data_IF_220037086511
#
_entry.id   IF_220037086511
#
_cell.length_a   1.000
_cell.length_b   1.000
_cell.length_c   1.000
_cell.angle_alpha   90.00
_cell.angle_beta   90.00
_cell.angle_gamma   90.00
#
_symmetry.space_group_name_H-M   'P 1'
#
loop_
_entity.id
_entity.type
_entity.pdbx_description
1 polymer ?
#
# COMPACT_ATOMS: atom_id res chain seq x y z
N UNK A 1 10.25 18.54 -11.01
CA UNK A 1 9.84 18.01 -9.62
C UNK A 1 11.25 17.49 -8.96
N UNK A 2 11.48 17.82 -7.70
CA UNK A 2 12.50 17.11 -6.87
C UNK A 2 12.05 15.78 -6.50
N UNK A 3 12.56 14.85 -7.31
CA UNK A 3 12.60 13.37 -7.51
C UNK A 3 13.44 12.87 -5.88
N UNK A 4 11.78 12.04 -4.81
CA UNK A 4 12.15 12.00 -3.43
C UNK A 4 13.05 10.74 -3.52
N UNK A 5 13.57 10.45 -2.60
CA UNK A 5 14.84 9.24 -2.57
C UNK A 5 14.02 7.91 -2.76
N UNK A 6 14.38 7.43 -3.73
CA UNK A 6 13.61 5.79 -3.43
C UNK A 6 14.47 5.22 -2.48
N UNK A 7 13.85 4.74 -1.47
CA UNK A 7 14.13 3.87 -0.44
C UNK A 7 13.41 2.98 0.30
N UNK A 8 13.95 2.01 0.68
CA UNK A 8 13.04 0.86 1.37
C UNK A 8 12.84 1.54 2.68
N UNK A 9 11.61 1.44 3.53
CA UNK A 9 10.54 1.65 4.34
C UNK A 9 10.53 0.39 5.12
N UNK A 10 10.43 0.51 6.71
CA UNK A 10 10.11 -0.79 7.26
C UNK A 10 8.50 -0.77 7.10
N UNK A 11 7.99 0.20 7.06
CA UNK A 11 6.53 0.12 6.76
C UNK A 11 5.90 -0.86 5.37
N UNK A 12 6.65 -1.15 4.27
CA UNK A 12 6.29 -1.86 3.45
C UNK A 12 6.51 -3.48 3.51
N UNK A 13 6.95 -3.73 4.83
CA UNK A 13 7.53 -5.45 4.72
C UNK A 13 5.88 -6.15 5.04
N UNK A 14 6.12 -6.71 4.42
CA UNK A 14 4.33 -7.72 4.21
C UNK A 14 4.58 -8.68 5.10
N UNK A 15 5.54 -9.52 5.55
CA UNK A 15 5.95 -10.14 7.17
C UNK A 15 6.33 -11.57 6.53
N UNK A 16 6.99 -11.57 5.28
CA UNK A 16 7.15 -13.20 4.27
C UNK A 16 8.98 -12.52 4.42
N UNK A 17 10.14 -13.00 5.01
CA UNK A 17 11.28 -12.88 5.23
C UNK A 17 12.00 -12.60 3.59
N UNK A 18 11.74 -13.73 3.35
CA UNK A 18 12.76 -13.70 1.68
C UNK A 18 11.92 -12.94 0.41
N UNK A 19 10.73 -12.53 1.04
CA UNK A 19 9.90 -11.71 0.00
C UNK A 19 10.39 -10.01 0.12
N UNK A 20 10.39 -10.12 1.43
CA UNK A 20 10.95 -8.60 2.19
C UNK A 20 11.93 -8.29 1.51
N UNK A 21 13.21 -9.08 1.86
CA UNK A 21 14.79 -9.23 1.45
C UNK A 21 14.39 -9.08 -0.49
N UNK A 22 13.80 -9.77 -1.38
CA UNK A 22 13.99 -9.11 -2.28
C UNK A 22 13.38 -7.79 -2.80
N UNK A 23 12.40 -7.28 -2.10
CA UNK A 23 12.02 -6.10 -2.31
C UNK A 23 12.95 -5.42 -1.78
N UNK A 24 13.32 -5.08 -0.86
CA UNK A 24 15.27 -4.22 -0.06
C UNK A 24 15.41 -4.57 -1.50
N UNK A 25 15.92 -5.54 -1.77
CA UNK A 25 17.06 -5.52 -2.41
C UNK A 25 16.26 -4.66 -4.43
N UNK A 26 15.17 -4.82 -4.62
CA UNK A 26 14.91 -3.76 -5.26
C UNK A 26 14.91 -2.05 -5.66
N UNK A 27 14.99 -2.07 -4.42
CA UNK A 27 14.88 -0.42 -3.94
C UNK A 27 16.89 0.05 -4.05
N UNK A 28 17.23 -0.92 -3.62
CA UNK A 28 18.65 -0.99 -3.43
C UNK A 28 19.13 -0.70 -5.11
N UNK A 29 18.69 -1.66 -5.93
CA UNK A 29 19.27 -0.86 -7.49
C UNK A 29 18.73 0.46 -8.03
N UNK A 30 17.18 0.52 -7.65
CA UNK A 30 16.30 1.82 -7.98
C UNK A 30 17.09 3.14 -7.21
N UNK A 31 17.79 2.95 -6.16
CA UNK A 31 18.22 3.68 -5.25
C UNK A 31 19.49 4.24 -6.15
N UNK A 32 20.56 3.44 -7.29
CA UNK A 32 21.58 4.37 -7.50
C UNK A 32 21.20 4.81 -8.55
N UNK A 33 19.66 4.82 -9.36
CA UNK A 33 19.23 5.59 -10.56
C UNK A 33 19.73 7.19 -10.37
N UNK A 34 19.78 7.75 -9.03
CA UNK A 34 19.56 8.92 -8.61
C UNK A 34 21.39 8.87 -7.97
N UNK A 35 21.98 8.41 -8.00
CA UNK A 35 23.40 8.61 -7.67
C UNK A 35 24.45 8.83 -8.96
N UNK A 36 23.64 7.99 -10.12
CA UNK A 36 24.47 7.65 -11.27
C UNK A 36 23.60 8.55 -12.42
N UNK A 37 22.97 9.89 -11.87
CA UNK A 37 22.11 10.55 -12.95
C UNK A 37 22.78 11.25 -13.88
N UNK A 38 24.07 12.03 -13.75
CA UNK A 38 24.66 12.14 -14.79
C UNK A 38 25.60 11.37 -15.68
N UNK A 39 25.17 10.52 -15.78
CA UNK A 39 25.71 8.97 -16.05
C UNK A 39 24.99 7.69 -17.17
N UNK A 40 24.91 8.23 -18.50
CA UNK A 40 23.80 7.44 -19.15
C UNK A 40 24.48 6.49 -19.28
N UNK A 41 25.50 5.64 -19.34
CA UNK A 41 26.06 4.03 -19.47
C UNK A 41 25.44 3.66 -18.49
N UNK A 42 26.44 4.54 -17.09
CA UNK A 42 25.63 3.60 -16.05
C UNK A 42 23.90 3.72 -15.81
N UNK A 43 23.23 4.45 -16.06
CA UNK A 43 21.97 4.41 -15.89
C UNK A 43 21.23 2.70 -16.71
N UNK A 44 21.78 2.99 -18.09
CA UNK A 44 21.42 1.64 -18.49
C UNK A 44 21.31 0.60 -18.12
N UNK A 45 23.19 0.24 -17.49
CA UNK A 45 23.09 -0.54 -16.91
C UNK A 45 22.20 -1.06 -15.50
N UNK A 46 21.51 0.18 -14.89
CA UNK A 46 20.93 -0.35 -13.23
C UNK A 46 19.34 -0.32 -14.16
N UNK A 47 19.25 -0.06 -15.34
CA UNK A 47 17.74 -0.02 -15.69
C UNK A 47 17.71 -2.12 -16.20
N UNK A 48 18.78 -2.31 -16.96
CA UNK A 48 19.16 -3.68 -17.13
C UNK A 48 19.00 -4.64 -15.59
N UNK A 49 20.21 -4.42 -14.98
CA UNK A 49 19.53 -4.79 -13.62
C UNK A 49 18.16 -4.68 -12.75
N UNK A 50 18.15 -3.76 -13.52
CA UNK A 50 16.42 -3.73 -12.55
C UNK A 50 15.69 -4.66 -12.68
N UNK A 51 15.34 -4.99 -14.28
CA UNK A 51 14.19 -5.66 -15.34
C UNK A 51 14.68 -7.10 -14.53
N UNK A 52 16.12 -7.49 -15.11
CA UNK A 52 16.57 -9.22 -14.53
C UNK A 52 16.12 -9.31 -13.24
N UNK A 53 15.96 -8.81 -12.30
CA UNK A 53 15.37 -8.43 -10.76
C UNK A 53 14.38 -8.39 -10.55
N UNK A 54 13.44 -7.43 -11.13
CA UNK A 54 11.85 -7.55 -11.05
C UNK A 54 11.75 -8.90 -11.52
N UNK A 55 12.00 -9.51 -12.66
CA UNK A 55 11.36 -10.69 -13.06
C UNK A 55 12.11 -12.01 -12.79
N UNK A 56 12.89 -11.48 -11.82
CA UNK A 56 13.57 -12.82 -10.74
C UNK A 56 12.33 -13.23 -9.92
N UNK A 57 12.64 -11.60 -8.94
CA UNK A 57 11.17 -11.47 -7.67
C UNK A 57 9.83 -12.27 -8.55
N UNK A 58 9.41 -11.78 -9.04
CA UNK A 58 8.15 -12.07 -9.56
C UNK A 58 7.67 -13.55 -9.60
N UNK A 59 8.95 -13.93 -10.44
CA UNK A 59 8.83 -15.08 -10.46
C UNK A 59 9.21 -16.33 -9.33
N UNK A 60 9.90 -16.05 -8.03
CA UNK A 60 10.02 -16.28 -6.93
C UNK A 60 8.79 -16.24 -5.98
N UNK A 61 8.44 -14.87 -6.24
CA UNK A 61 7.11 -15.37 -5.44
C UNK A 61 5.93 -15.86 -6.19
N UNK A 62 5.67 -15.93 -7.77
CA UNK A 62 4.65 -16.55 -8.51
C UNK A 62 5.06 -18.01 -7.80
N UNK A 63 6.05 -18.56 -7.80
CA UNK A 63 6.55 -19.95 -7.19
C UNK A 63 5.83 -20.38 -5.73
N UNK A 64 6.21 -19.23 -5.48
CA UNK A 64 5.50 -19.50 -3.60
C UNK A 64 4.01 -19.08 -3.88
N UNK A 65 3.47 -18.55 -4.43
CA UNK A 65 1.92 -18.02 -4.06
C UNK A 65 1.14 -19.75 -4.99
N UNK A 66 2.02 -20.24 -5.60
CA UNK A 66 1.60 -21.58 -6.15
C UNK A 66 1.59 -22.70 -5.37
N UNK A 67 3.08 -22.73 -4.38
CA UNK A 67 3.10 -23.80 -3.64
C UNK A 67 1.77 -23.55 -2.08
N UNK A 68 1.36 -22.09 -2.36
CA UNK A 68 0.61 -21.81 -0.95
C UNK A 68 -1.00 -22.51 -1.45
N UNK A 69 -1.29 -22.25 -3.17
CA UNK A 69 -2.40 -22.53 -3.71
C UNK A 69 -3.16 -21.02 -3.82
N UNK A 70 -2.48 -19.92 -3.91
CA UNK A 70 -3.22 -18.92 -3.66
C UNK A 70 -4.32 -18.40 -4.90
N UNK A 71 -5.53 -18.12 -4.28
CA UNK A 71 -6.29 -18.02 -4.86
C UNK A 71 -6.55 -17.58 -6.05
N UNK A 72 -6.11 -16.02 -6.16
CA UNK A 72 -6.21 -14.75 -6.84
C UNK A 72 -5.03 -14.93 -7.67
N UNK A 73 -4.12 -15.68 -8.24
CA UNK A 73 -2.87 -16.28 -8.49
C UNK A 73 -2.87 -15.63 -10.33
N UNK A 74 -4.01 -15.81 -10.85
CA UNK A 74 -4.34 -15.49 -12.27
C UNK A 74 -4.20 -14.21 -12.26
N UNK A 75 -4.89 -13.42 -11.68
CA UNK A 75 -4.97 -12.05 -11.46
C UNK A 75 -3.33 -11.59 -10.89
N UNK A 76 -2.87 -11.46 -10.16
CA UNK A 76 -2.01 -11.47 -9.55
C UNK A 76 -0.65 -11.62 -10.52
N UNK A 77 -0.86 -12.32 -10.92
CA UNK A 77 0.11 -12.70 -12.25
C UNK A 77 0.10 -11.86 -13.61
N UNK A 78 -1.26 -11.34 -13.63
CA UNK A 78 -1.58 -10.06 -14.92
C UNK A 78 -1.18 -8.79 -14.09
N UNK A 79 -0.64 -8.17 -13.00
CA UNK A 79 -0.14 -7.07 -12.84
C UNK A 79 1.28 -7.14 -12.82
N UNK A 80 1.92 -8.27 -12.42
CA UNK A 80 3.10 -8.70 -12.77
C UNK A 80 3.38 -8.40 -13.75
N UNK A 81 2.81 -8.63 -15.03
CA UNK A 81 2.58 -8.82 -16.43
C UNK A 81 2.85 -7.38 -16.75
N UNK A 82 1.91 -6.25 -16.24
CA UNK A 82 1.39 -5.01 -16.54
C UNK A 82 3.00 -4.21 -16.16
N UNK A 83 3.62 -4.42 -15.05
CA UNK A 83 4.38 -3.99 -14.50
C UNK A 83 6.21 -4.18 -15.53
N UNK A 84 6.17 -5.26 -15.63
CA UNK A 84 7.49 -6.41 -16.88
C UNK A 84 7.25 -5.73 -17.92
N UNK A 85 5.87 -5.03 -18.58
CA UNK A 85 5.58 -4.73 -19.60
C UNK A 85 6.16 -3.01 -19.66
N UNK A 86 5.33 -2.33 -18.71
CA UNK A 86 5.78 -1.26 -18.52
C UNK A 86 7.42 -1.06 -18.30
N UNK A 87 8.15 -1.71 -18.11
CA UNK A 87 9.90 -1.93 -17.57
C UNK A 87 10.55 -2.22 -18.82
N UNK A 88 9.65 -3.27 -19.92
CA UNK A 88 10.35 -3.87 -21.20
C UNK A 88 10.67 -2.33 -22.30
N UNK A 89 9.69 -1.60 -22.03
CA UNK A 89 9.05 -0.57 -23.02
C UNK A 89 9.66 0.47 -22.58
N UNK A 90 10.01 0.85 -21.68
CA UNK A 90 10.90 1.65 -21.11
C UNK A 90 12.72 1.56 -21.74
N UNK A 91 12.89 0.08 -21.62
CA UNK A 91 14.35 -0.51 -21.83
C UNK A 91 14.18 -0.19 -23.23
N UNK A 92 13.26 -0.18 -24.58
CA UNK A 92 13.05 -0.19 -25.98
C UNK A 92 12.64 0.97 -26.35
N UNK A 93 12.63 1.85 -25.38
CA UNK A 93 12.22 3.71 -25.50
C UNK A 93 13.54 3.65 -25.43
N UNK A 94 14.51 3.52 -24.73
CA UNK A 94 16.11 4.21 -23.81
C UNK A 94 16.17 5.20 -24.75
N UNK A 95 16.78 4.81 -26.12
CA UNK A 95 17.29 5.33 -26.91
C UNK A 95 17.03 6.82 -27.66
N UNK A 96 15.57 6.94 -27.52
CA UNK A 96 14.80 7.97 -27.55
C UNK A 96 14.38 9.18 -26.69
N UNK A 97 14.38 8.80 -25.22
CA UNK A 97 14.18 9.52 -24.43
C UNK A 97 15.87 9.94 -24.09
N UNK A 98 15.38 11.49 -23.34
CA UNK A 98 16.23 12.10 -22.09
C UNK A 98 16.24 11.08 -21.30
N UNK A 99 17.91 11.02 -20.15
CA UNK A 99 18.31 10.79 -19.28
C UNK A 99 17.31 11.14 -18.11
N UNK A 100 16.29 12.35 -18.12
CA UNK A 100 15.97 12.97 -17.33
C UNK A 100 14.27 12.09 -17.12
N UNK A 101 13.88 12.00 -18.31
CA UNK A 101 12.43 11.41 -18.91
C UNK A 101 12.48 9.35 -18.65
N UNK A 102 14.12 9.17 -18.55
CA UNK A 102 13.80 7.68 -18.23
C UNK A 102 14.35 8.01 -16.38
N UNK A 103 14.96 8.34 -15.71
CA UNK A 103 14.96 8.55 -14.13
C UNK A 103 12.97 8.82 -14.05
N UNK A 104 12.55 9.41 -14.53
CA UNK A 104 11.15 9.89 -13.94
C UNK A 104 10.58 8.57 -14.66
N UNK A 105 10.32 8.00 -15.61
CA UNK A 105 9.81 6.65 -15.62
C UNK A 105 9.61 5.51 -14.53
N UNK A 106 11.13 4.98 -14.75
CA UNK A 106 11.33 4.55 -13.43
C UNK A 106 11.68 4.91 -11.90
N UNK A 107 11.64 5.86 -11.37
CA UNK A 107 11.19 6.85 -10.37
C UNK A 107 9.21 6.41 -10.20
N UNK A 108 8.75 6.77 -11.48
CA UNK A 108 7.02 5.86 -11.30
C UNK A 108 6.90 4.71 -11.18
N UNK A 109 7.84 3.92 -11.96
CA UNK A 109 7.65 2.53 -11.67
C UNK A 109 8.02 2.13 -10.49
N UNK A 110 9.09 2.27 -9.57
CA UNK A 110 9.19 2.01 -8.15
C UNK A 110 8.03 2.69 -7.73
N UNK A 111 7.88 3.98 -6.91
CA UNK A 111 7.83 4.47 -6.44
C UNK A 111 6.04 4.29 -6.50
N UNK A 112 5.27 4.29 -7.57
CA UNK A 112 3.96 4.08 -7.79
C UNK A 112 3.58 2.27 -8.12
N UNK A 113 4.07 1.71 -9.21
CA UNK A 113 3.55 0.30 -9.43
C UNK A 113 4.28 -0.27 -8.28
N UNK A 114 5.73 -0.32 -8.19
CA UNK A 114 6.06 -1.41 -7.02
C UNK A 114 5.44 -1.41 -5.79
N UNK A 115 5.58 -0.33 -4.87
CA UNK A 115 5.03 0.48 -3.71
C UNK A 115 3.62 0.16 -3.51
N UNK A 116 2.85 0.02 -4.63
CA UNK A 116 1.69 0.09 -4.71
C UNK A 116 1.20 -1.72 -4.25
N UNK A 117 1.93 -2.34 -5.43
CA UNK A 117 1.90 -3.73 -5.33
C UNK A 117 2.23 -4.64 -4.05
N UNK A 118 3.68 -4.16 -3.23
CA UNK A 118 3.90 -4.74 -2.44
C UNK A 118 2.76 -3.82 -0.88
N UNK A 119 2.28 -3.13 -0.92
CA UNK A 119 1.51 -2.83 -0.32
C UNK A 119 0.16 -3.02 0.15
N UNK A 120 -0.50 -3.64 -1.21
CA UNK A 120 -2.23 -3.63 -1.58
C UNK A 120 -2.03 -5.45 -1.95
N UNK A 121 -1.25 -6.02 -2.87
CA UNK A 121 -1.16 -7.03 -3.35
C UNK A 121 -0.55 -7.76 -2.94
N UNK A 122 0.36 -8.00 -2.59
CA UNK A 122 2.07 -9.14 -2.08
C UNK A 122 0.95 -9.55 -0.50
N UNK A 123 0.46 -8.22 0.23
CA UNK A 123 0.02 -8.02 1.43
C UNK A 123 -1.23 -9.17 1.59
N UNK A 124 -1.67 -9.19 0.77
CA UNK A 124 -2.79 -10.32 0.34
C UNK A 124 -2.81 -11.93 0.94
N UNK A 125 -1.55 -12.33 -0.21
CA UNK A 125 -1.15 -13.36 0.28
C UNK A 125 -0.34 -13.76 1.52
N UNK A 126 0.20 -12.67 2.18
CA UNK A 126 0.32 -12.94 3.66
C UNK A 126 -0.81 -13.47 4.50
N UNK A 127 -1.46 -12.50 4.69
CA UNK A 127 -2.74 -12.73 5.27
C UNK A 127 -3.70 -14.41 4.84
N UNK A 128 -3.29 -14.88 3.14
CA UNK A 128 -3.77 -16.34 3.45
C UNK A 128 -2.76 -17.48 3.88
N UNK A 129 -1.42 -16.85 4.74
CA UNK A 129 -0.19 -18.02 5.16
C UNK A 129 -0.72 -17.75 6.88
N UNK A 130 -1.15 -16.62 7.52
CA UNK A 130 -1.38 -16.45 8.74
C UNK A 130 -3.04 -16.96 9.38
N UNK A 131 -2.65 -17.78 10.04
CA UNK A 131 -4.17 -17.46 11.16
C UNK A 131 -4.42 -16.45 11.86
N UNK A 132 -5.38 -16.37 12.03
CA UNK A 132 -6.48 -15.00 12.77
C UNK A 132 -5.13 -14.70 14.14
N UNK A 133 -5.28 -15.50 14.66
CA UNK A 133 -4.51 -14.82 15.98
C UNK A 133 -2.78 -14.58 15.67
N UNK A 134 -2.32 -15.04 14.87
CA UNK A 134 -1.14 -14.23 14.11
C UNK A 134 -1.36 -12.96 13.53
N UNK A 135 -2.61 -12.60 13.10
CA UNK A 135 -2.67 -11.76 12.31
C UNK A 135 -3.26 -10.47 13.05
N UNK A 136 -3.98 -10.72 14.38
CA UNK A 136 -4.57 -10.23 14.95
C UNK A 136 -3.15 -9.88 16.55
N UNK A 137 -1.99 -10.59 16.92
CA UNK A 137 -1.01 -10.01 17.43
C UNK A 137 -0.53 -8.66 16.99
N UNK A 138 -0.61 -8.74 15.45
CA UNK A 138 0.11 -7.67 14.74
C UNK A 138 -0.68 -6.49 14.70
N UNK A 139 -2.20 -6.50 15.31
CA UNK A 139 -3.21 -5.48 14.74
C UNK A 139 -2.74 -4.38 15.84
N UNK A 140 -1.77 -3.68 15.72
CA UNK A 140 -2.31 -2.06 16.04
C UNK A 140 -1.35 -1.24 15.11
N UNK A 141 -1.80 0.08 15.74
CA UNK A 141 -0.87 1.20 15.32
C UNK A 141 1.05 1.00 15.25
N UNK A 142 1.75 1.25 14.47
CA UNK A 142 3.08 1.56 14.50
C UNK A 142 3.71 3.05 14.30
N UNK A 143 4.55 3.05 14.63
CA UNK A 143 5.29 4.28 14.22
C UNK A 143 5.80 4.57 12.86
N UNK A 144 5.83 3.36 12.48
CA UNK A 144 6.43 3.61 11.24
C UNK A 144 5.16 3.80 9.70
N UNK A 145 3.79 4.03 10.37
CA UNK A 145 2.95 4.53 9.88
C UNK A 145 2.59 6.12 9.88
N UNK A 146 3.96 6.25 10.74
CA UNK A 146 3.59 8.15 11.16
C UNK A 146 4.10 9.16 9.83
N UNK A 147 3.16 10.00 9.00
CA UNK A 147 3.09 10.64 7.96
C UNK A 147 4.09 12.05 8.71
N UNK A 148 4.07 12.37 10.12
CA UNK A 148 4.86 13.59 10.54
C UNK A 148 3.16 14.69 10.19
N UNK A 149 2.26 14.62 10.13
CA UNK A 149 1.24 15.42 10.21
C UNK A 149 0.47 15.32 11.42
N UNK A 150 0.83 16.35 12.74
CA UNK A 150 -0.30 15.07 13.54
C UNK A 150 -1.59 15.39 13.50
N UNK A 151 -1.90 16.51 13.20
CA UNK A 151 -3.59 15.97 13.07
C UNK A 151 -4.28 15.02 12.09
N UNK A 152 -3.64 14.39 11.35
CA UNK A 152 -3.28 13.54 10.03
C UNK A 152 -2.87 11.86 11.05
N UNK A 153 -2.47 12.21 11.66
CA UNK A 153 -1.52 10.89 12.43
C UNK A 153 -2.51 10.58 13.72
N UNK A 154 -2.66 11.61 14.34
CA UNK A 154 -4.07 11.63 15.37
C UNK A 154 -5.33 10.36 15.00
N UNK A 155 -6.00 11.23 14.20
CA UNK A 155 -6.89 10.45 13.36
C UNK A 155 -6.67 9.15 12.86
N UNK A 156 -5.65 8.61 12.18
CA UNK A 156 -5.23 7.49 11.99
C UNK A 156 -5.25 6.16 13.13
N UNK A 157 -4.95 6.62 14.10
CA UNK A 157 -4.83 5.83 15.27
C UNK A 157 -5.97 6.20 16.00
N UNK A 158 -7.07 6.48 16.23
CA UNK A 158 -8.41 6.83 16.10
C UNK A 158 -9.01 5.46 15.57
N UNK A 159 -9.39 5.45 14.24
CA UNK A 159 -9.41 4.16 13.28
C UNK A 159 -8.61 3.19 13.64
N UNK A 160 -7.64 3.02 14.13
CA UNK A 160 -6.81 1.66 14.47
C UNK A 160 -7.66 1.48 15.87
N UNK A 161 -7.99 2.38 16.74
CA UNK A 161 -8.37 1.94 18.16
C UNK A 161 -9.84 1.26 18.26
N UNK A 162 -10.46 1.76 17.10
CA UNK A 162 -12.26 1.22 17.20
C UNK A 162 -11.90 0.26 16.32
N UNK A 163 -10.95 -0.60 15.26
CA UNK A 163 -10.85 -1.54 14.94
C UNK A 163 -10.63 -2.93 16.12
N UNK A 164 -9.73 -2.23 17.11
CA UNK A 164 -9.32 -2.97 18.12
C UNK A 164 -10.25 -2.94 19.00
N UNK A 165 -10.95 -2.26 19.03
CA UNK A 165 -12.27 -2.24 19.66
C UNK A 165 -13.37 -3.11 19.26
N UNK A 166 -13.61 -3.41 18.05
CA UNK A 166 -14.14 -4.15 17.41
C UNK A 166 -13.66 -5.90 17.51
N UNK A 167 -13.05 -6.00 17.72
CA UNK A 167 -12.34 -7.46 18.07
C UNK A 167 -11.98 -7.90 19.19
N UNK A 168 -12.62 -6.85 20.38
CA UNK A 168 -12.29 -7.14 21.94
C UNK A 168 -14.17 -7.41 22.43
N UNK A 169 -14.63 -8.53 22.59
CA UNK A 169 -15.75 -8.72 22.97
C UNK A 169 -16.19 -8.74 24.60
N UNK A 170 -15.16 -8.44 25.15
CA UNK A 170 -15.50 -8.59 26.76
C UNK A 170 -16.80 -8.92 27.40
N UNK A 171 -17.22 -10.39 27.53
CA UNK A 171 -18.61 -10.70 27.70
C UNK A 171 -19.87 -9.91 26.99
N UNK A 172 -19.65 -9.31 25.64
CA UNK A 172 -21.17 -8.32 25.56
C UNK A 172 -21.42 -9.27 24.50
N UNK A 173 -22.89 -8.86 23.76
CA UNK A 173 -23.31 -9.67 22.88
C UNK A 173 -22.55 -9.71 21.32
N UNK A 174 -21.94 -10.26 21.11
CA UNK A 174 -20.72 -10.08 19.98
C UNK A 174 -21.25 -9.47 19.35
N UNK A 175 -22.69 -9.67 18.37
CA UNK A 175 -23.16 -9.22 16.98
C UNK A 175 -23.70 -7.88 17.45
N UNK A 176 -24.19 -7.56 18.44
CA UNK A 176 -24.52 -6.35 18.76
C UNK A 176 -23.27 -4.82 18.74
N UNK A 177 -22.27 -5.78 19.74
CA UNK A 177 -21.11 -5.46 19.75
C UNK A 177 -20.21 -4.84 17.91
N UNK A 178 -19.77 -5.86 17.50
CA UNK A 178 -19.40 -6.04 15.83
C UNK A 178 -20.32 -4.51 15.32
N UNK A 179 -21.75 -4.73 15.32
CA UNK A 179 -22.45 -3.93 14.88
C UNK A 179 -22.25 -2.59 14.98
N UNK A 180 -22.44 -2.29 16.56
CA UNK A 180 -21.91 -0.88 17.17
C UNK A 180 -20.44 -0.05 16.64
N UNK A 181 -19.26 -1.10 16.70
CA UNK A 181 -17.96 -0.75 16.37
C UNK A 181 -18.02 -0.54 15.11
N UNK A 182 -18.17 -1.46 14.17
CA UNK A 182 -18.46 -1.52 12.73
C UNK A 182 -18.86 -0.20 12.39
N UNK A 183 -20.30 0.56 12.78
CA UNK A 183 -20.68 1.30 12.39
C UNK A 183 -20.12 2.50 13.02
N UNK A 184 -19.57 2.73 14.21
CA UNK A 184 -18.29 3.89 14.55
C UNK A 184 -16.83 3.92 13.93
N UNK A 185 -16.90 2.75 13.15
CA UNK A 185 -15.72 2.90 12.26
C UNK A 185 -15.86 3.23 11.11
N UNK A 186 -17.11 3.18 9.86
CA UNK A 186 -17.62 4.08 8.84
C UNK A 186 -18.03 5.38 9.33
N UNK A 187 -18.58 5.82 10.22
CA UNK A 187 -18.97 6.72 10.86
C UNK A 187 -17.88 8.24 10.60
N UNK A 188 -16.53 7.11 11.70
CA UNK A 188 -15.38 7.88 12.17
C UNK A 188 -14.61 7.89 10.69
N UNK A 189 -14.24 7.13 10.13
CA UNK A 189 -13.98 7.19 8.43
C UNK A 189 -13.94 8.49 7.78
N UNK A 190 -15.91 8.54 7.40
CA UNK A 190 -16.18 9.64 6.99
C UNK A 190 -15.86 11.01 7.35
N UNK A 191 -15.77 10.79 8.47
CA UNK A 191 -15.42 11.99 9.21
C UNK A 191 -13.95 12.85 9.14
N UNK A 192 -12.57 11.59 9.10
CA UNK A 192 -11.61 11.70 8.63
C UNK A 192 -11.25 12.16 7.64
N UNK A 193 -11.94 11.22 6.41
CA UNK A 193 -11.83 11.61 5.19
C UNK A 193 -12.20 13.24 4.46
N UNK A 194 -13.47 13.81 5.45
CA UNK A 194 -13.68 14.49 5.51
C UNK A 194 -13.04 15.84 5.53
N UNK A 195 -11.91 15.73 6.95
CA UNK A 195 -11.06 16.74 7.66
C UNK A 195 -9.91 16.72 6.40
N UNK A 196 -9.60 15.71 5.78
CA UNK A 196 -8.58 15.44 5.07
C UNK A 196 -8.65 16.02 3.52
N UNK A 197 -9.96 16.22 3.21
CA UNK A 197 -10.25 16.81 1.96
C UNK A 197 -10.16 17.98 1.94
N UNK A 198 -10.87 18.94 3.07
CA UNK A 198 -10.33 20.04 3.57
C UNK A 198 -9.32 20.38 3.78
N UNK A 199 -8.46 19.57 4.70
CA UNK A 199 -6.90 20.21 4.31
C UNK A 199 -6.17 19.83 3.04
N UNK A 200 -6.29 18.79 2.15
CA UNK A 200 -6.12 19.22 0.76
C UNK A 200 -6.69 20.16 0.02
N UNK A 201 -7.79 20.75 0.58
CA UNK A 201 -8.53 21.74 -0.36
C UNK A 201 -7.78 23.32 0.36
N UNK A 202 -7.20 23.43 1.50
CA UNK A 202 -6.56 24.38 2.19
C UNK A 202 -4.84 24.43 1.47
N UNK A 203 -4.41 23.36 1.17
CA UNK A 203 -3.06 23.42 0.61
C UNK A 203 -3.20 23.26 -0.93
N UNK A 204 -4.40 23.50 -1.37
CA UNK A 204 -4.58 23.41 -3.10
C UNK A 204 -3.65 21.89 -3.62
N UNK A 205 -3.48 20.93 -2.94
CA UNK A 205 -3.39 19.62 -3.26
C UNK A 205 -4.38 19.44 -4.60
N UNK A 206 -2.94 19.22 -5.91
CA UNK A 206 -3.43 19.31 -7.30
C UNK A 206 -3.95 17.72 -7.55
N UNK A 207 -3.85 16.62 -7.00
CA UNK A 207 -4.64 14.92 -6.89
C UNK A 207 -6.15 15.34 -6.05
N UNK A 208 -6.51 16.48 -5.50
CA UNK A 208 -7.25 16.25 -4.77
C UNK A 208 -8.99 15.54 -5.43
N UNK A 209 -9.20 15.32 -6.58
CA UNK A 209 -10.23 15.18 -7.19
C UNK A 209 -9.85 13.63 -7.00
N UNK A 210 -8.92 13.29 -7.75
CA UNK A 210 -8.42 11.44 -8.26
C UNK A 210 -8.68 10.98 -5.80
N UNK A 211 -8.27 11.49 -5.55
CA UNK A 211 -7.76 11.24 -3.58
C UNK A 211 -9.49 10.82 -3.50
N UNK A 212 -10.23 11.95 -3.55
CA UNK A 212 -11.81 11.73 -3.41
C UNK A 212 -12.32 10.65 -3.55
N UNK A 213 -12.03 10.11 -5.27
CA UNK A 213 -12.82 8.92 -5.28
C UNK A 213 -11.57 7.58 -5.29
N UNK A 214 -10.92 7.44 -4.71
CA UNK A 214 -10.36 6.93 -3.29
C UNK A 214 -10.66 6.53 -2.16
N UNK A 215 -11.46 7.75 -1.48
CA UNK A 215 -12.25 7.56 -0.42
C UNK A 215 -13.58 6.54 -0.49
N UNK A 216 -14.26 7.62 -1.91
CA UNK A 216 -15.32 7.28 -1.83
C UNK A 216 -15.68 5.46 -2.15
N UNK A 217 -14.20 5.14 -2.99
CA UNK A 217 -14.18 3.67 -3.21
C UNK A 217 -13.94 2.47 -1.50
N UNK A 218 -13.30 3.07 -0.62
CA UNK A 218 -12.69 2.46 0.25
C UNK A 218 -14.47 3.02 1.24
N UNK A 219 -15.58 3.55 1.67
CA UNK A 219 -16.20 4.13 2.01
C UNK A 219 -17.23 2.88 1.63
N UNK A 220 -17.68 2.74 0.13
CA UNK A 220 -18.31 2.15 -0.70
C UNK A 220 -17.78 0.20 0.27
N UNK A 221 -16.44 0.04 -0.06
CA UNK A 221 -16.04 -0.85 0.78
C UNK A 221 -16.54 -1.43 2.04
N UNK A 222 -16.46 -0.34 2.91
CA UNK A 222 -16.96 -0.71 3.83
C UNK A 222 -18.64 -0.37 4.52
N UNK A 223 -19.25 -0.16 3.60
CA UNK A 223 -21.02 -0.26 3.34
C UNK A 223 -20.97 -1.49 2.66
N UNK A 224 -20.42 -1.90 2.44
CA UNK A 224 -20.78 -3.47 1.62
C UNK A 224 -20.09 -4.21 2.81
N UNK A 225 -19.02 -4.52 3.51
CA UNK A 225 -18.87 -5.13 4.67
C UNK A 225 -20.13 -4.94 5.88
N UNK A 226 -20.56 -3.90 5.98
CA UNK A 226 -22.42 -3.41 6.61
C UNK A 226 -22.94 -4.62 6.62
N UNK A 227 -23.40 -4.43 5.30
CA UNK A 227 -24.26 -5.17 4.42
C UNK A 227 -24.27 -6.74 4.86
N UNK A 228 -22.95 -7.12 5.01
CA UNK A 228 -22.63 -8.59 4.95
C UNK A 228 -22.57 -9.05 6.27
N UNK A 229 -22.24 -7.94 7.51
CA UNK A 229 -22.28 -8.53 8.53
C UNK A 229 -23.18 -9.63 9.32
N UNK A 230 -24.27 -9.44 9.08
CA UNK A 230 -25.60 -10.41 9.77
C UNK A 230 -25.04 -11.91 8.91
N UNK A 231 -24.59 -12.40 8.26
CA UNK A 231 -24.26 -13.36 7.44
C UNK A 231 -22.68 -14.06 7.80
N UNK A 232 -22.01 -13.50 8.72
CA UNK A 232 -20.52 -13.82 8.84
C UNK A 232 -20.41 -14.46 10.08
N UNK A 233 -19.37 -15.27 10.22
CA UNK A 233 -19.53 -15.82 11.50
C UNK A 233 -17.90 -15.02 12.14
N UNK A 234 -18.06 -14.95 13.10
CA UNK A 234 -17.29 -14.24 14.12
C UNK A 234 -16.15 -14.17 13.22
N UNK A 235 -15.26 -15.57 13.40
CA UNK A 235 -14.33 -15.63 12.87
C UNK A 235 -13.78 -14.85 11.16
N UNK A 236 -14.98 -15.08 10.21
CA UNK A 236 -14.45 -14.54 9.12
C UNK A 236 -15.03 -13.24 9.18
N UNK A 237 -15.61 -12.10 10.00
CA UNK A 237 -15.82 -11.10 10.09
C UNK A 237 -14.64 -10.27 10.70
N UNK A 238 -13.74 -11.24 11.78
CA UNK A 238 -12.27 -10.64 12.48
C UNK A 238 -11.53 -11.01 11.26
N UNK A 239 -10.95 -11.76 9.91
CA UNK A 239 -10.00 -11.79 9.77
C UNK A 239 -10.60 -10.99 8.68
N UNK A 240 -11.81 -10.61 8.22
CA UNK A 240 -11.71 -9.41 6.91
C UNK A 240 -11.89 -7.93 7.38
N UNK A 241 -12.41 -7.89 8.99
CA UNK A 241 -11.53 -6.55 9.33
C UNK A 241 -10.55 -6.33 9.76
N UNK A 242 -9.38 -7.47 9.79
CA UNK A 242 -7.61 -7.25 9.89
C UNK A 242 -7.46 -6.82 8.55
N UNK A 243 -7.82 -7.51 7.46
CA UNK A 243 -7.57 -7.48 6.03
C UNK A 243 -7.64 -5.79 5.47
N UNK A 244 -9.08 -5.18 5.99
CA UNK A 244 -9.05 -4.12 5.86
C UNK A 244 -8.64 -3.05 5.99
N UNK A 245 -8.20 -2.83 7.69
CA UNK A 245 -6.84 -2.37 7.96
C UNK A 245 -5.54 -2.33 7.83
N UNK A 246 -5.37 -3.55 8.11
CA UNK A 246 -3.70 -4.05 7.41
C UNK A 246 -3.23 -4.00 5.85
N UNK A 247 -4.79 -4.22 4.47
CA UNK A 247 -4.07 -3.90 3.34
C UNK A 247 -4.83 -2.29 3.12
N UNK A 248 -5.83 -1.87 3.20
CA UNK A 248 -6.68 -0.57 2.71
C UNK A 248 -6.11 0.60 3.51
N UNK A 249 -6.51 0.31 4.20
CA UNK A 249 -6.08 1.54 5.26
C UNK A 249 -4.98 1.81 5.49
N UNK A 250 -3.93 0.86 5.93
CA UNK A 250 -2.27 0.72 5.88
C UNK A 250 -1.78 1.24 4.33
N UNK A 251 -2.28 0.61 3.17
CA UNK A 251 -1.50 0.89 1.87
C UNK A 251 -2.52 2.32 1.92
N UNK A 252 -3.57 3.26 2.20
CA UNK A 252 -3.77 4.48 2.02
C UNK A 252 -3.22 5.50 2.75
N UNK A 253 -2.65 5.16 4.30
CA UNK A 253 -1.90 5.73 4.87
C UNK A 253 -0.63 5.91 4.31
N UNK A 254 0.52 5.03 3.48
CA UNK A 254 1.19 4.82 3.40
C UNK A 254 1.85 5.44 1.76
N UNK A 255 1.05 4.91 1.19
CA UNK A 255 1.08 5.50 -0.02
C UNK A 255 0.29 6.83 -0.73
N UNK A 256 -1.29 7.01 -0.54
CA UNK A 256 -1.75 8.43 -0.83
C UNK A 256 -1.58 9.96 -0.10
N UNK A 257 -1.91 9.21 1.29
CA UNK A 257 -2.00 10.40 2.75
C UNK A 257 -0.67 11.20 2.17
N UNK A 258 0.40 10.10 2.77
CA UNK A 258 2.02 10.52 2.11
C UNK A 258 2.18 11.51 1.17
N UNK A 259 1.12 11.16 -0.06
CA UNK A 259 1.73 12.17 -1.45
C UNK A 259 1.25 13.84 -0.39
N UNK A 260 -0.20 13.90 0.17
CA UNK A 260 -0.45 15.08 1.03
C UNK A 260 0.81 16.02 1.53
N UNK A 261 1.29 15.29 2.63
CA UNK A 261 2.39 15.43 3.44
C UNK A 261 3.44 16.04 2.68
N UNK A 262 3.99 15.23 1.71
CA UNK A 262 5.23 15.65 0.72
C UNK A 262 5.05 16.84 -0.26
N UNK A 263 3.22 16.45 -1.33
CA UNK A 263 3.02 17.88 -1.30
C UNK A 263 3.37 19.18 -0.97
N UNK A 264 2.92 19.29 0.36
CA UNK A 264 2.94 20.53 1.91
C UNK A 264 4.19 20.74 1.97
N UNK A 265 4.89 19.74 1.92
CA UNK A 265 6.76 19.88 2.42
C UNK A 265 7.11 20.77 1.13
N UNK A 266 6.72 20.36 -0.22
CA UNK A 266 7.64 20.76 -1.64
C UNK A 266 6.93 22.41 -1.86
N UNK A 267 5.62 23.05 -0.99
CA UNK A 267 5.23 24.05 -1.52
C UNK A 267 5.27 25.38 -0.13
N UNK A 268 6.58 24.66 0.72
CA UNK A 268 7.18 25.94 1.81
C UNK A 268 8.57 26.14 1.57
#
# INVERSE_FOLDING_TARGET
MEMIAIKWEKSYTIGHEKIDAEHKKLFEIGAKLLKYKNDSRKIIEIIKELAEYTQFHFNNEEKFMKSIGYDDFDYHQSLHKDIVKTLNNTIKEMTKLSIEEIIAKLYTLINKSIVQHILIEDKKFHHKIKNREELKASFKWHSDYKLHENAIDEEHKVLFDIALKALDYNNTDINSHIKITIKELYEYMKTHFTHEEEFMEKIAYPELTEHKEIHQGIIKGLHLFLKELPKLAVVDFERKLIEYIDIWLIGHILYEDRKIVNFKKSTK
#
